data_IF_118824111816
#
_entry.id   IF_118824111816
#
_cell.length_a   1.000
_cell.length_b   1.000
_cell.length_c   1.000
_cell.angle_alpha   90.00
_cell.angle_beta   90.00
_cell.angle_gamma   90.00
#
_symmetry.space_group_name_H-M   'P 1'
#
loop_
_entity.id
_entity.type
_entity.pdbx_description
1 polymer ?
#
# COMPACT_ATOMS: atom_id res chain seq x y z
N UNK A 1 -10.54 0.28 9.59
CA UNK A 1 -9.55 0.18 8.42
C UNK A 1 -10.52 0.20 6.85
N UNK A 2 -9.74 0.79 6.31
CA UNK A 2 -10.41 0.38 5.03
C UNK A 2 -9.42 -1.00 4.17
N UNK A 3 -10.98 -1.34 3.45
CA UNK A 3 -11.10 -2.61 2.72
C UNK A 3 -10.43 -2.54 1.69
N UNK A 4 -9.81 -3.44 0.93
CA UNK A 4 -8.82 -3.56 -0.10
C UNK A 4 -9.87 -3.15 -1.34
N UNK A 5 -10.04 -2.32 -1.97
CA UNK A 5 -11.56 -2.01 -3.13
C UNK A 5 -10.71 -0.88 -4.25
N UNK A 6 -11.11 -2.05 -5.37
CA UNK A 6 -10.99 -1.49 -6.63
C UNK A 6 -11.95 -0.73 -7.26
N UNK A 7 -11.44 0.31 -8.31
CA UNK A 7 -11.47 1.62 -8.79
C UNK A 7 -12.83 1.03 -9.45
N UNK A 8 -14.41 1.23 -9.65
CA UNK A 8 -14.86 0.83 -11.14
C UNK A 8 -14.22 1.03 -12.32
N UNK A 9 -13.55 1.76 -12.46
CA UNK A 9 -12.46 1.74 -13.73
C UNK A 9 -11.22 0.76 -14.14
N UNK A 10 -10.79 0.05 -12.77
CA UNK A 10 -9.42 -0.83 -12.87
C UNK A 10 -10.33 -2.63 -13.07
N UNK A 11 -10.44 -2.49 -14.21
CA UNK A 11 -11.44 -3.67 -14.39
C UNK A 11 -9.86 -5.30 -14.28
N UNK A 12 -8.79 -5.18 -14.19
CA UNK A 12 -7.72 -5.85 -14.00
C UNK A 12 -7.68 -6.10 -12.28
N UNK A 13 -8.14 -4.94 -11.47
CA UNK A 13 -7.72 -5.40 -10.13
C UNK A 13 -9.37 -5.75 -10.03
N UNK A 14 -10.60 -5.55 -10.34
CA UNK A 14 -12.34 -6.23 -10.20
C UNK A 14 -11.93 -7.53 -10.39
N UNK A 15 -11.08 -8.13 -11.64
CA UNK A 15 -10.86 -9.55 -11.67
C UNK A 15 -10.44 -10.47 -10.83
N UNK A 16 -8.98 -9.83 -10.42
CA UNK A 16 -7.71 -10.22 -9.50
C UNK A 16 -8.17 -10.51 -8.03
N UNK A 17 -9.03 -9.19 -7.63
CA UNK A 17 -9.20 -9.51 -6.00
C UNK A 17 -10.11 -10.34 -5.76
N UNK A 18 -11.11 -10.93 -6.08
CA UNK A 18 -11.89 -11.82 -5.85
C UNK A 18 -11.18 -13.59 -5.93
N UNK A 19 -9.83 -13.62 -6.67
CA UNK A 19 -8.95 -14.76 -6.81
C UNK A 19 -8.37 -14.58 -6.18
N UNK A 20 -7.59 -13.63 -5.13
CA UNK A 20 -6.53 -13.35 -4.48
C UNK A 20 -7.47 -13.70 -3.35
N UNK A 21 -8.36 -13.05 -2.68
CA UNK A 21 -9.19 -13.16 -1.23
C UNK A 21 -9.31 -14.75 -1.09
N UNK A 22 -9.86 -15.62 -2.54
CA UNK A 22 -10.19 -16.84 -2.09
C UNK A 22 -8.89 -17.70 -2.40
N UNK A 23 -7.74 -17.46 -2.85
CA UNK A 23 -6.46 -17.96 -2.55
C UNK A 23 -5.49 -17.72 -1.66
N UNK A 24 -5.78 -16.52 -1.16
CA UNK A 24 -4.72 -15.93 -0.29
C UNK A 24 -5.16 -15.09 0.95
N UNK A 25 -6.33 -15.64 1.42
CA UNK A 25 -7.28 -14.47 2.41
C UNK A 25 -6.04 -14.02 3.54
N UNK A 26 -5.32 -15.22 3.90
CA UNK A 26 -4.53 -14.42 5.23
C UNK A 26 -3.33 -13.31 4.47
N UNK A 27 -3.05 -13.27 3.31
CA UNK A 27 -2.02 -12.54 2.72
C UNK A 27 -2.83 -10.77 2.75
N UNK A 28 -4.09 -11.22 2.09
CA UNK A 28 -5.09 -9.97 2.15
C UNK A 28 -5.17 -9.02 3.44
N UNK A 29 -5.42 -9.67 4.12
CA UNK A 29 -5.58 -9.57 5.29
C UNK A 29 -4.58 -8.84 6.17
N UNK A 30 -3.60 -9.21 6.47
CA UNK A 30 -1.82 -9.12 6.28
C UNK A 30 -1.84 -7.48 5.70
N UNK A 31 -2.15 -7.56 4.84
CA UNK A 31 -1.44 -6.75 3.53
C UNK A 31 -2.80 -5.46 4.57
N UNK A 32 -4.23 -5.82 4.78
CA UNK A 32 -4.78 -4.71 5.14
C UNK A 32 -4.64 -4.03 6.87
N UNK A 33 -3.81 -4.88 7.23
CA UNK A 33 -3.96 -4.75 8.79
C UNK A 33 -2.43 -3.86 8.74
N UNK A 34 -1.30 -4.12 7.83
CA UNK A 34 0.18 -3.26 7.49
C UNK A 34 -0.36 -1.48 7.06
N UNK A 35 -1.52 -1.53 6.24
CA UNK A 35 -1.47 -0.51 5.32
C UNK A 35 -2.45 0.34 6.30
N UNK A 36 -3.17 0.05 7.06
CA UNK A 36 -4.14 0.92 7.70
C UNK A 36 -3.39 1.62 9.28
N UNK A 37 -2.36 0.33 9.82
CA UNK A 37 -1.47 1.19 10.56
C UNK A 37 -0.47 2.92 10.10
N UNK A 38 -0.67 2.56 8.86
CA UNK A 38 0.01 3.79 8.03
C UNK A 38 -0.91 4.83 7.52
N UNK A 39 -2.66 4.82 7.97
CA UNK A 39 -3.33 5.67 7.71
C UNK A 39 -3.67 5.40 5.52
N UNK A 40 -2.65 4.01 5.12
CA UNK A 40 -2.92 4.12 3.84
C UNK A 40 -4.38 3.52 3.26
N UNK A 41 -3.74 3.96 1.82
CA UNK A 41 -4.83 3.55 0.86
C UNK A 41 -3.98 1.99 0.26
N UNK A 42 -5.12 0.81 0.26
CA UNK A 42 -4.32 -0.16 -0.82
C UNK A 42 -4.79 -0.59 -2.15
N UNK A 43 -4.02 -0.91 -2.43
CA UNK A 43 -4.35 -0.98 -4.00
C UNK A 43 -3.37 -2.08 -4.97
N UNK A 44 -3.95 -2.52 -5.78
CA UNK A 44 -2.75 -3.92 -6.50
C UNK A 44 -2.22 -3.43 -7.93
N UNK A 45 -0.77 -3.84 -8.09
CA UNK A 45 -0.27 -3.90 -9.44
C UNK A 45 0.03 -4.97 -9.90
N UNK A 46 -0.68 -5.28 -11.27
CA UNK A 46 -0.38 -6.93 -11.92
C UNK A 46 0.39 -6.99 -12.81
N UNK A 47 1.21 -7.69 -12.20
CA UNK A 47 1.81 -8.47 -13.69
C UNK A 47 1.35 -9.83 -14.29
N UNK A 48 2.59 -9.85 -15.54
CA UNK A 48 2.40 -11.75 -15.89
C UNK A 48 2.57 -12.33 -15.07
N UNK A 49 3.47 -12.09 -14.37
CA UNK A 49 4.18 -13.41 -13.31
C UNK A 49 3.45 -13.03 -11.49
N UNK A 50 2.87 -11.63 -10.94
CA UNK A 50 2.60 -11.84 -10.09
C UNK A 50 1.69 -10.69 -9.49
N UNK A 51 0.73 -10.66 -8.63
CA UNK A 51 -0.33 -9.68 -7.88
C UNK A 51 0.54 -9.37 -6.74
N UNK A 52 1.19 -7.97 -6.97
CA UNK A 52 1.32 -7.01 -5.70
C UNK A 52 0.28 -6.28 -5.18
N UNK A 53 0.66 -6.21 -4.00
CA UNK A 53 -0.20 -5.49 -2.68
C UNK A 53 0.27 -3.95 -2.44
N UNK A 54 -0.08 -3.12 -2.72
CA UNK A 54 0.63 -2.10 -2.40
C UNK A 54 0.13 -1.11 -1.54
N UNK A 55 0.68 -0.36 -0.29
CA UNK A 55 -0.05 0.50 0.46
C UNK A 55 0.66 1.86 0.15
N UNK A 56 -0.09 2.56 -0.68
CA UNK A 56 0.41 3.84 -0.68
C UNK A 56 -0.08 5.18 0.77
N UNK A 57 1.01 5.74 1.18
CA UNK A 57 0.33 6.80 1.94
C UNK A 57 1.15 7.97 2.09
N UNK A 58 1.17 8.69 2.74
CA UNK A 58 1.72 10.18 3.19
C UNK A 58 2.75 9.97 4.01
N UNK A 59 3.98 10.71 4.26
CA UNK A 59 4.80 10.86 4.95
C UNK A 59 5.54 11.77 5.55
N UNK A 60 5.94 12.28 6.24
CA UNK A 60 6.83 13.75 6.43
C UNK A 60 8.38 13.30 6.35
N UNK A 61 8.93 14.05 5.24
CA UNK A 61 10.85 14.32 5.75
C UNK A 61 10.47 15.32 6.34
N UNK A 62 11.52 14.87 7.28
CA UNK A 62 12.22 15.78 8.08
C UNK A 62 13.45 16.24 8.24
N UNK A 63 14.27 17.47 8.43
CA UNK A 63 16.03 17.64 8.18
C UNK A 63 15.80 18.93 9.11
N UNK A 64 17.35 18.32 9.60
CA UNK A 64 17.38 19.93 10.68
C UNK A 64 19.10 19.90 9.93
N UNK A 65 18.90 21.11 9.24
CA UNK A 65 20.13 21.97 8.23
C UNK A 65 21.22 22.29 9.24
N UNK A 66 21.15 22.72 10.27
CA UNK A 66 21.83 23.75 11.28
C UNK A 66 22.26 22.66 12.28
N UNK A 67 22.08 21.29 12.63
CA UNK A 67 22.67 20.57 13.32
C UNK A 67 22.22 20.51 15.00
N UNK A 68 21.00 21.31 15.13
CA UNK A 68 20.34 21.62 16.23
C UNK A 68 19.62 20.39 17.41
N UNK A 69 19.56 19.89 16.84
CA UNK A 69 18.29 18.67 17.09
C UNK A 69 17.08 19.32 17.02
N UNK A 70 16.72 20.66 16.54
CA UNK A 70 15.00 20.54 15.96
C UNK A 70 14.92 20.78 14.40
N UNK A 71 13.85 20.16 14.11
CA UNK A 71 13.24 20.08 12.99
C UNK A 71 13.43 21.46 12.03
N UNK A 72 14.28 21.66 10.92
CA UNK A 72 14.05 23.02 10.77
C UNK A 72 13.21 23.18 9.12
N UNK A 73 13.08 21.86 8.75
CA UNK A 73 12.03 21.62 7.71
C UNK A 73 11.15 20.65 7.71
N UNK A 74 9.63 20.63 6.64
CA UNK A 74 8.51 19.51 6.98
C UNK A 74 8.71 19.38 5.71
N UNK A 75 8.63 18.03 5.15
CA UNK A 75 7.52 18.47 3.46
C UNK A 75 7.14 16.95 3.38
N UNK A 76 5.65 16.67 3.32
CA UNK A 76 4.80 15.49 3.27
C UNK A 76 5.29 14.97 1.61
N UNK A 77 6.03 13.71 1.81
CA UNK A 77 5.85 12.91 0.98
C UNK A 77 5.17 11.62 0.47
N UNK A 78 4.74 11.19 -1.01
CA UNK A 78 3.91 9.85 -0.76
C UNK A 78 4.76 8.71 -0.96
N UNK A 79 4.16 7.43 -0.63
CA UNK A 79 5.40 6.79 -0.53
C UNK A 79 4.43 5.44 -0.36
N UNK A 80 4.75 4.40 -1.65
CA UNK A 80 4.57 3.20 -1.87
C UNK A 80 5.62 2.24 -1.28
N UNK A 81 4.50 1.38 -0.57
CA UNK A 81 5.32 0.37 -0.10
C UNK A 81 5.01 -1.07 -0.62
N UNK A 82 5.07 -2.02 -1.37
CA UNK A 82 4.66 -3.83 -1.21
C UNK A 82 4.75 -3.90 0.50
N UNK A 83 3.10 -4.66 0.48
CA UNK A 83 2.75 -5.13 1.33
C UNK A 83 2.45 -6.78 1.75
N UNK A 84 2.68 -7.13 0.59
CA UNK A 84 2.37 -8.57 0.43
C UNK A 84 2.30 -9.04 -1.45
N UNK A 85 3.20 -9.77 -1.89
CA UNK A 85 2.73 -10.56 -2.76
C UNK A 85 2.78 -11.77 -3.31
N UNK A 86 1.91 -12.30 -4.51
CA UNK A 86 1.02 -13.39 -4.48
C UNK A 86 1.42 -13.86 -6.19
N UNK A 87 2.33 -14.66 -6.14
CA UNK A 87 2.50 -16.07 -7.55
C UNK A 87 1.25 -16.63 -7.89
N UNK A 88 0.44 -16.52 -8.79
CA UNK A 88 -0.73 -17.44 -9.11
C UNK A 88 -0.57 -18.81 -9.44
#
# INVERSE_FOLDING_TARGET
>A
MKPLVCSTSDQQCQKVLPQLRTKAPELVQKAEFKCATKQGSLFLRVSEQEIDIICGFFATSVWDDNGDGLVDNEDPVSVDISVGTFKP
#
